data_IF_506039096031
#
_entry.id   IF_506039096031
#
_cell.length_a   1.000
_cell.length_b   1.000
_cell.length_c   1.000
_cell.angle_alpha   90.00
_cell.angle_beta   90.00
_cell.angle_gamma   90.00
#
_symmetry.space_group_name_H-M   'P 1'
#
loop_
_entity.id
_entity.type
_entity.pdbx_description
1 polymer ?
#
# COMPACT_ATOMS: atom_id res chain seq x y z
N UNK A 1 8.93 -9.08 19.05
CA UNK A 1 8.04 -10.15 18.93
C UNK A 1 8.66 -11.60 17.98
N UNK A 2 8.51 -12.87 18.66
CA UNK A 2 8.75 -13.99 17.90
C UNK A 2 7.71 -14.46 17.18
N UNK A 3 7.68 -14.73 15.87
CA UNK A 3 6.57 -15.32 15.25
C UNK A 3 6.53 -16.69 15.63
N UNK A 4 4.98 -17.53 15.95
CA UNK A 4 5.37 -18.58 15.29
C UNK A 4 4.96 -19.35 14.66
N UNK A 5 5.52 -20.77 14.30
CA UNK A 5 5.52 -21.05 13.11
C UNK A 5 3.95 -21.60 11.98
N UNK A 6 3.16 -21.45 12.98
CA UNK A 6 1.65 -21.03 12.09
C UNK A 6 1.69 -19.67 11.76
N UNK A 7 2.33 -18.59 12.08
CA UNK A 7 2.19 -17.43 12.07
C UNK A 7 2.90 -17.26 10.32
N UNK A 8 4.36 -17.99 10.82
CA UNK A 8 4.89 -17.42 9.40
C UNK A 8 4.03 -18.48 8.20
N UNK A 9 3.97 -19.97 8.63
CA UNK A 9 3.31 -20.34 7.35
C UNK A 9 1.97 -19.27 6.73
N UNK A 10 1.43 -18.84 7.48
CA UNK A 10 0.32 -18.01 7.66
C UNK A 10 0.83 -17.09 6.13
N UNK A 11 2.11 -16.40 6.77
CA UNK A 11 2.93 -15.24 5.94
C UNK A 11 2.95 -16.07 4.76
N UNK A 12 3.62 -16.63 4.83
CA UNK A 12 4.06 -17.43 3.42
C UNK A 12 3.33 -17.56 2.50
N UNK A 13 1.93 -18.37 3.00
CA UNK A 13 1.04 -18.81 2.34
C UNK A 13 0.59 -17.32 1.89
N UNK A 14 -0.24 -16.39 2.42
CA UNK A 14 -0.64 -15.20 1.89
C UNK A 14 0.65 -14.42 1.05
N UNK A 15 1.83 -14.24 1.02
CA UNK A 15 2.87 -14.02 -0.17
C UNK A 15 2.68 -14.77 -1.35
N UNK A 16 2.41 -16.53 -1.25
CA UNK A 16 2.06 -17.23 -2.79
C UNK A 16 0.33 -16.73 -3.20
N UNK A 17 -0.50 -16.61 -2.38
CA UNK A 17 -1.74 -16.19 -2.76
C UNK A 17 -1.57 -14.74 -3.46
N UNK A 18 -1.02 -13.78 -2.99
CA UNK A 18 -0.52 -12.59 -3.27
C UNK A 18 0.02 -12.75 -5.21
N UNK A 19 1.15 -13.36 -5.23
CA UNK A 19 2.05 -13.95 -6.30
C UNK A 19 0.71 -14.10 -7.05
N UNK A 20 -0.04 -15.62 -7.18
CA UNK A 20 -0.51 -16.10 -7.94
C UNK A 20 -2.01 -15.22 -8.33
N UNK A 21 -1.77 -14.22 -7.52
CA UNK A 21 -3.39 -13.66 -7.84
C UNK A 21 -2.93 -12.52 -8.54
N UNK A 22 -1.89 -12.34 -9.06
CA UNK A 22 -1.07 -11.28 -9.86
C UNK A 22 -0.78 -12.09 -11.03
N UNK A 23 -0.29 -13.00 -11.01
CA UNK A 23 0.35 -13.80 -12.53
C UNK A 23 -1.52 -13.82 -13.01
N UNK A 24 -2.16 -14.16 -12.23
CA UNK A 24 -3.80 -14.60 -12.74
C UNK A 24 -3.93 -13.18 -13.63
N UNK A 25 -3.98 -12.05 -12.27
CA UNK A 25 -4.24 -10.50 -13.40
C UNK A 25 -3.64 -10.56 -14.56
N UNK A 26 -2.53 -10.50 -14.39
CA UNK A 26 -1.43 -10.15 -15.85
C UNK A 26 -1.98 -11.02 -17.05
N UNK A 27 -1.81 -12.47 -16.82
CA UNK A 27 -2.63 -13.28 -17.75
C UNK A 27 -4.52 -12.87 -18.05
N UNK A 28 -5.23 -12.39 -17.66
CA UNK A 28 -6.08 -11.89 -17.83
C UNK A 28 -5.79 -10.31 -18.56
N UNK A 29 -5.20 -9.60 -18.35
CA UNK A 29 -4.53 -8.11 -18.50
C UNK A 29 -4.37 -8.60 -20.30
N UNK A 30 -3.20 -9.65 -20.36
CA UNK A 30 -2.88 -10.25 -21.79
C UNK A 30 -3.96 -10.70 -22.68
N UNK A 31 -5.00 -11.17 -22.71
CA UNK A 31 -6.03 -11.57 -23.10
C UNK A 31 -7.13 -10.31 -23.14
N UNK A 32 -6.70 -9.00 -23.07
CA UNK A 32 -7.61 -7.72 -22.80
C UNK A 32 -9.09 -8.08 -22.09
N UNK A 33 -8.85 -8.63 -20.93
CA UNK A 33 -10.32 -8.72 -20.03
C UNK A 33 -10.20 -7.65 -19.13
N UNK A 34 -8.99 -7.28 -18.72
CA UNK A 34 -8.56 -6.62 -17.27
C UNK A 34 -8.49 -5.15 -18.31
N UNK A 35 -9.24 -4.28 -18.10
CA UNK A 35 -9.35 -2.43 -18.98
C UNK A 35 -8.80 -1.85 -17.62
N UNK A 36 -8.26 -0.96 -18.29
CA UNK A 36 -7.49 -0.13 -18.09
C UNK A 36 -6.12 0.08 -17.29
N UNK A 37 -5.30 0.66 -16.51
CA UNK A 37 -3.65 0.70 -16.31
C UNK A 37 -3.66 -0.65 -15.40
N UNK A 38 -2.67 -1.41 -15.36
CA UNK A 38 -2.38 -2.63 -14.01
C UNK A 38 -0.64 -2.33 -13.73
N UNK A 39 -1.08 -2.23 -12.37
CA UNK A 39 0.53 -1.97 -11.95
C UNK A 39 0.76 -3.06 -10.66
N UNK A 40 1.19 -3.92 -11.48
CA UNK A 40 1.51 -5.10 -10.38
C UNK A 40 2.67 -5.11 -9.45
N UNK A 41 2.79 -5.28 -8.19
CA UNK A 41 3.66 -5.55 -7.24
C UNK A 41 4.03 -6.95 -6.83
N UNK A 42 4.80 -7.51 -8.28
CA UNK A 42 5.63 -9.20 -8.21
C UNK A 42 6.34 -8.72 -7.67
N UNK A 43 7.16 -9.37 -6.63
CA UNK A 43 8.59 -9.20 -6.08
C UNK A 43 8.48 -8.18 -4.61
N UNK A 44 7.25 -7.42 -4.35
CA UNK A 44 7.05 -6.75 -3.39
C UNK A 44 6.01 -7.44 -2.10
N UNK A 45 5.76 -9.04 -2.19
CA UNK A 45 4.80 -9.93 -1.23
C UNK A 45 5.35 -9.24 0.09
N UNK A 46 6.64 -9.75 0.22
CA UNK A 46 7.09 -9.89 1.59
C UNK A 46 6.80 -8.17 2.17
N UNK A 47 7.18 -7.50 1.71
CA UNK A 47 7.05 -5.69 2.59
C UNK A 47 4.97 -5.94 2.66
N UNK A 48 4.65 -6.41 2.06
CA UNK A 48 3.05 -6.02 2.11
C UNK A 48 2.81 -6.98 3.45
N UNK A 49 3.08 -8.77 3.39
CA UNK A 49 2.55 -9.47 4.23
C UNK A 49 3.63 -8.86 5.89
N UNK A 50 4.66 -8.69 5.73
CA UNK A 50 5.39 -8.56 6.53
C UNK A 50 5.02 -7.27 7.38
N UNK A 51 4.90 -6.00 6.32
CA UNK A 51 4.21 -4.41 7.39
C UNK A 51 2.94 -4.81 7.95
N UNK A 52 1.67 -5.71 7.07
CA UNK A 52 0.53 -5.90 7.67
C UNK A 52 0.07 -6.82 8.45
N UNK A 53 1.45 -7.97 8.39
CA UNK A 53 1.25 -8.49 9.89
C UNK A 53 1.41 -8.19 11.34
N UNK A 54 2.07 -7.35 11.29
CA UNK A 54 2.00 -6.41 12.73
C UNK A 54 1.08 -5.26 13.19
N UNK A 55 -0.16 -5.06 12.26
CA UNK A 55 -0.89 -4.12 12.39
C UNK A 55 -2.56 -5.10 13.81
N UNK A 56 -3.13 -4.40 13.87
CA UNK A 56 -4.39 -4.90 14.47
C UNK A 56 -5.42 -4.78 13.21
N UNK A 57 -6.56 -5.61 13.48
CA UNK A 57 -7.48 -5.44 12.77
C UNK A 57 -7.99 -4.47 12.40
N UNK A 58 -7.91 -3.42 13.54
CA UNK A 58 -9.22 -2.21 13.51
C UNK A 58 -7.78 -0.93 12.95
N UNK A 59 -6.05 -1.36 12.55
CA UNK A 59 -5.58 -0.25 11.83
C UNK A 59 -5.57 0.00 10.49
N UNK A 60 -5.05 1.39 10.16
CA UNK A 60 -5.56 1.64 8.64
C UNK A 60 -4.39 1.13 7.74
N UNK A 61 -4.64 1.43 7.11
CA UNK A 61 -3.71 0.84 5.39
C UNK A 61 -4.10 2.65 4.54
N UNK A 62 -2.86 2.86 3.74
CA UNK A 62 -3.00 3.30 2.38
C UNK A 62 -2.01 3.06 1.59
N UNK A 63 -2.15 2.75 0.51
CA UNK A 63 -2.04 1.79 -0.58
C UNK A 63 -1.74 2.63 -1.85
N UNK A 64 -0.53 2.48 -2.42
CA UNK A 64 -0.35 2.73 -3.28
C UNK A 64 -1.05 1.96 -4.84
N UNK A 65 -0.35 2.77 -5.80
CA UNK A 65 -1.69 2.21 -7.40
C UNK A 65 -0.86 0.88 -7.56
N UNK A 66 -0.05 0.24 -6.93
CA UNK A 66 0.45 -1.15 -6.81
C UNK A 66 -0.35 -1.84 -5.42
N UNK A 67 -1.36 -1.64 -4.77
CA UNK A 67 -1.78 -1.78 -3.65
C UNK A 67 -2.75 -3.61 -3.79
N UNK A 68 -2.32 -3.94 -4.62
CA UNK A 68 -2.90 -5.53 -4.74
C UNK A 68 -2.29 -6.35 -3.51
N UNK A 69 -0.82 -6.53 -3.48
CA UNK A 69 -0.01 -7.20 -2.23
C UNK A 69 -0.94 -6.36 -0.96
N UNK A 70 -0.93 -5.52 -0.76
CA UNK A 70 -1.55 -4.81 0.52
C UNK A 70 -2.96 -4.80 0.85
N UNK A 71 -3.66 -5.05 -0.18
CA UNK A 71 -4.79 -5.41 0.07
C UNK A 71 -5.46 -6.69 0.35
N UNK A 72 -4.35 -7.67 -0.01
CA UNK A 72 -4.95 -9.08 0.29
C UNK A 72 -4.06 -9.79 1.35
N UNK A 73 -2.96 -8.73 1.92
CA UNK A 73 -2.74 -9.06 3.20
C UNK A 73 -3.14 -8.53 4.59
N UNK A 74 -3.96 -7.49 4.18
CA UNK A 74 -5.10 -6.39 4.97
C UNK A 74 -6.05 -7.85 5.26
N UNK A 75 -6.56 -8.74 4.15
CA UNK A 75 -7.42 -9.81 4.32
C UNK A 75 -8.71 -9.55 3.73
N UNK A 76 -8.84 -8.90 2.22
CA UNK A 76 -9.50 -8.64 1.47
C UNK A 76 -9.61 -9.88 0.49
N UNK A 77 -10.89 -10.31 0.19
CA UNK A 77 -11.86 -11.44 -0.54
C UNK A 77 -11.03 -11.27 -2.02
N UNK A 78 -10.21 -11.93 -2.51
CA UNK A 78 -10.04 -12.34 -3.72
C UNK A 78 -10.38 -12.64 -5.06
N UNK A 79 -11.88 -12.85 -4.27
CA UNK A 79 -12.98 -12.76 -5.35
C UNK A 79 -13.38 -11.63 -6.25
N UNK A 80 -13.84 -10.83 -4.85
CA UNK A 80 -14.35 -9.64 -5.28
C UNK A 80 -13.38 -8.52 -5.37
N UNK A 81 -12.13 -8.68 -5.28
CA UNK A 81 -10.94 -7.89 -6.05
C UNK A 81 -11.14 -8.11 -7.40
N UNK A 82 -10.91 -9.43 -7.72
CA UNK A 82 -11.25 -10.24 -9.36
C UNK A 82 -12.33 -9.30 -9.68
N UNK A 83 -13.43 -9.62 -8.90
CA UNK A 83 -14.81 -8.91 -10.09
C UNK A 83 -14.32 -7.39 -9.87
N UNK A 84 -13.78 -6.71 -9.28
CA UNK A 84 -13.08 -5.40 -9.12
C UNK A 84 -12.49 -4.65 -10.48
N UNK A 85 -11.60 -6.19 -10.79
CA UNK A 85 -10.77 -5.78 -11.73
C UNK A 85 -11.31 -6.47 -13.06
N UNK A 86 -12.16 -7.06 -12.62
CA UNK A 86 -12.97 -7.20 -13.96
C UNK A 86 -14.24 -6.35 -14.81
N UNK A 87 -14.39 -4.84 -13.54
CA UNK A 87 -15.49 -4.32 -13.88
C UNK A 87 -16.58 -4.66 -13.59
N UNK A 88 -16.92 -5.81 -12.49
CA UNK A 88 -17.70 -6.11 -12.08
C UNK A 88 -18.75 -5.57 -11.33
N UNK A 89 -20.29 -5.54 -10.73
CA UNK A 89 -20.41 -5.06 -9.98
C UNK A 89 -20.72 -5.20 -8.18
N UNK A 90 -20.68 -6.69 -8.38
CA UNK A 90 -20.08 -7.58 -7.38
C UNK A 90 -18.57 -7.32 -6.36
N UNK A 91 -17.66 -6.22 -7.71
CA UNK A 91 -16.27 -5.66 -7.15
C UNK A 91 -16.19 -4.72 -5.94
N UNK A 92 -15.01 -4.83 -4.94
CA UNK A 92 -15.10 -3.91 -3.92
C UNK A 92 -15.70 -2.23 -3.94
N UNK A 93 -15.72 -1.73 -5.32
CA UNK A 93 -16.15 -0.14 -5.66
C UNK A 93 -17.09 -1.00 -6.93
N UNK A 94 -17.79 -1.81 -6.69
CA UNK A 94 -18.76 -1.53 -7.96
C UNK A 94 -18.20 -1.90 -9.01
N UNK A 95 -16.45 -2.70 -9.45
CA UNK A 95 -16.04 -1.92 -10.89
C UNK A 95 -15.43 -0.89 -11.48
N UNK A 96 -15.66 0.49 -10.37
CA UNK A 96 -15.54 1.62 -11.03
C UNK A 96 -13.71 1.82 -10.70
N UNK A 97 -13.39 1.32 -9.54
CA UNK A 97 -12.27 0.95 -8.89
C UNK A 97 -11.15 0.69 -10.07
N UNK A 98 -11.53 -0.51 -10.20
CA UNK A 98 -10.21 -1.41 -11.54
C UNK A 98 -9.12 -1.42 -10.53
N UNK A 99 -8.03 -2.06 -11.48
CA UNK A 99 -6.71 -2.25 -10.20
C UNK A 99 -6.00 -1.09 -9.47
N UNK A 100 -6.36 0.10 -9.69
CA UNK A 100 -5.48 0.89 -8.72
C UNK A 100 -6.30 1.74 -7.88
N UNK A 101 -7.37 1.28 -7.48
CA UNK A 101 -8.59 2.03 -6.68
C UNK A 101 -9.04 1.11 -5.58
N UNK A 102 -8.80 0.05 -5.64
CA UNK A 102 -9.63 -1.10 -4.28
C UNK A 102 -9.44 -0.45 -3.06
N UNK A 103 -10.76 -0.25 -2.05
CA UNK A 103 -10.49 -0.14 -1.08
C UNK A 103 -11.59 -0.79 -0.32
N UNK A 104 -11.45 -1.58 1.07
CA UNK A 104 -11.97 -1.96 1.89
C UNK A 104 -11.87 -1.45 3.41
N UNK A 105 -13.01 -0.11 3.32
CA UNK A 105 -13.05 0.67 4.61
C UNK A 105 -13.27 -0.02 5.70
N UNK A 106 -14.01 -0.88 5.22
CA UNK A 106 -14.62 -1.63 7.08
C UNK A 106 -13.50 -2.56 7.49
N UNK A 107 -12.44 -2.74 6.80
CA UNK A 107 -11.18 -3.42 7.12
C UNK A 107 -10.25 -2.55 7.40
N UNK A 108 -10.53 -1.05 7.53
CA UNK A 108 -9.41 -0.49 7.46
C UNK A 108 -8.24 -0.05 6.43
N UNK A 109 -8.24 -0.42 5.08
CA UNK A 109 -7.99 -0.39 3.97
C UNK A 109 -8.94 0.73 3.03
N UNK A 110 -8.02 2.32 3.78
CA UNK A 110 -8.41 3.38 2.72
C UNK A 110 -8.25 3.69 1.20
N UNK A 111 -7.84 2.59 0.79
CA UNK A 111 -7.52 2.84 -0.72
C UNK A 111 -6.59 2.73 -1.14
N UNK A 112 -6.17 2.36 -2.28
CA UNK A 112 -5.14 2.53 -3.33
C UNK A 112 -5.13 3.57 -4.00
N UNK A 113 -4.08 4.34 -4.84
CA UNK A 113 -4.00 5.43 -5.14
C UNK A 113 -3.13 4.91 -6.56
N UNK A 114 -4.03 6.15 -7.77
CA UNK A 114 -3.07 6.10 -9.31
C UNK A 114 -2.14 7.16 -9.03
N UNK A 115 -2.46 8.48 -8.19
CA UNK A 115 -1.81 9.44 -7.67
C UNK A 115 -0.83 9.30 -6.75
N UNK A 116 0.49 9.71 -7.71
CA UNK A 116 2.02 9.35 -7.02
C UNK A 116 1.88 10.13 -5.61
N UNK A 117 2.57 9.48 -4.20
CA UNK A 117 2.87 9.94 -3.13
C UNK A 117 1.21 10.59 -3.19
N UNK A 118 0.08 10.39 -3.34
CA UNK A 118 -1.65 11.19 -3.00
C UNK A 118 -1.46 10.92 -1.77
N UNK A 119 -1.63 9.62 -1.23
CA UNK A 119 -1.68 8.89 0.11
C UNK A 119 -1.53 9.55 1.16
N UNK A 120 0.35 10.06 0.77
CA UNK A 120 1.16 10.56 2.48
C UNK A 120 0.16 11.74 3.36
N UNK A 121 0.16 12.50 2.43
CA UNK A 121 -0.87 14.19 3.25
C UNK A 121 -2.21 13.24 3.80
N UNK A 122 -2.76 12.50 3.12
CA UNK A 122 -4.27 11.49 3.95
C UNK A 122 -3.72 10.81 4.97
N UNK A 123 -2.57 10.19 4.78
CA UNK A 123 -1.80 9.11 6.14
C UNK A 123 -1.75 10.43 7.16
N UNK A 124 -1.46 11.73 7.22
CA UNK A 124 -1.06 12.43 8.36
C UNK A 124 -2.70 13.18 8.60
N UNK A 125 -3.66 13.30 7.63
CA UNK A 125 -4.86 13.26 8.43
C UNK A 125 -5.76 12.14 9.28
N UNK A 126 -5.21 10.75 8.56
CA UNK A 126 -5.83 9.96 9.54
C UNK A 126 -4.94 9.93 10.58
N UNK A 127 -3.66 9.95 10.94
CA UNK A 127 -3.19 9.93 11.55
C UNK A 127 -3.56 10.88 12.99
N UNK A 128 -4.02 12.51 12.57
CA UNK A 128 -4.82 13.30 13.24
C UNK A 128 -6.13 12.73 13.93
N UNK A 129 -6.51 12.51 12.87
CA UNK A 129 -8.19 11.74 13.56
C UNK A 129 -8.01 10.74 14.74
N UNK A 130 -7.43 9.91 14.67
CA UNK A 130 -6.96 8.69 15.27
C UNK A 130 -6.33 9.32 16.67
N UNK A 131 -5.52 10.57 16.41
CA UNK A 131 -4.89 11.33 17.91
C UNK A 131 -6.43 11.87 18.99
N UNK A 132 -7.24 12.62 17.84
CA UNK A 132 -8.18 13.62 18.18
C UNK A 132 -8.97 13.03 18.70
N UNK A 133 -9.53 11.25 17.95
CA UNK A 133 -10.66 10.31 18.94
C UNK A 133 -9.68 9.22 19.88
N UNK A 134 -8.47 9.48 20.15
CA UNK A 134 -7.61 8.56 21.25
C UNK A 134 -8.29 7.16 21.14
N UNK A 135 -8.26 6.79 20.03
CA UNK A 135 -8.53 5.13 19.28
C UNK A 135 -7.72 4.44 19.85
N UNK A 136 -6.21 4.77 19.37
CA UNK A 136 -4.78 4.05 19.86
C UNK A 136 -4.66 3.37 18.58
N UNK A 137 -5.71 3.61 17.80
CA UNK A 137 -4.70 2.86 16.44
C UNK A 137 -3.79 3.32 15.79
N UNK A 138 -3.09 2.66 14.43
CA UNK A 138 -2.08 3.10 13.75
C UNK A 138 -2.24 3.40 12.33
N UNK A 139 -1.98 4.09 11.63
CA UNK A 139 -1.71 4.33 10.29
C UNK A 139 -0.67 3.48 9.45
N UNK A 140 -0.29 2.52 8.44
CA UNK A 140 0.81 2.76 7.66
C UNK A 140 0.36 3.65 6.60
N UNK A 141 1.31 3.82 5.54
CA UNK A 141 1.12 4.88 4.22
C UNK A 141 2.17 3.92 3.41
N UNK A 142 1.92 3.60 2.40
CA UNK A 142 2.60 2.51 1.82
C UNK A 142 3.26 4.14 0.13
N UNK A 143 4.45 3.91 0.49
CA UNK A 143 4.92 4.77 -1.13
C UNK A 143 6.30 4.35 -1.49
N UNK A 144 6.33 4.61 -3.03
CA UNK A 144 7.29 4.39 -3.79
C UNK A 144 8.70 5.22 -3.20
N UNK A 145 9.86 4.69 -4.17
CA UNK A 145 10.94 5.69 -3.82
C UNK A 145 10.39 7.04 -4.50
N UNK A 146 9.76 7.07 -6.08
CA UNK A 146 9.56 8.13 -6.79
C UNK A 146 8.85 8.93 -5.78
N UNK A 147 7.90 8.61 -5.24
CA UNK A 147 6.84 9.43 -4.50
C UNK A 147 7.90 10.42 -3.35
N UNK A 148 8.52 9.83 -2.55
CA UNK A 148 9.77 10.37 -1.64
C UNK A 148 9.75 11.51 -2.53
N UNK A 149 10.15 12.07 -3.51
CA UNK A 149 10.57 13.51 -4.09
C UNK A 149 8.86 14.19 -4.36
N UNK A 150 8.52 14.11 -3.95
CA UNK A 150 6.78 15.13 -4.12
C UNK A 150 6.97 15.81 -3.19
N UNK A 151 6.92 16.94 -3.31
CA UNK A 151 6.62 18.22 -2.11
C UNK A 151 5.61 17.75 -0.62
N UNK A 152 4.75 16.83 -1.25
CA UNK A 152 3.58 16.13 0.08
C UNK A 152 4.53 15.30 0.81
N UNK A 153 5.23 15.01 0.15
CA UNK A 153 6.17 14.11 1.41
C UNK A 153 6.80 14.87 2.31
N UNK A 154 7.53 16.08 2.28
CA UNK A 154 8.16 16.81 3.21
C UNK A 154 6.96 17.53 3.91
N UNK A 155 6.02 17.72 2.96
CA UNK A 155 5.19 18.80 3.94
C UNK A 155 4.55 17.68 5.16
N UNK A 156 4.31 16.67 4.55
CA UNK A 156 3.13 15.77 5.72
C UNK A 156 4.36 15.04 6.25
N UNK A 157 5.30 14.77 6.26
CA UNK A 157 6.51 14.25 7.26
C UNK A 157 6.42 15.15 8.65
N UNK A 158 7.01 16.37 7.67
CA UNK A 158 7.00 17.31 8.66
C UNK A 158 5.59 17.60 9.70
N UNK A 159 4.37 17.62 9.16
CA UNK A 159 3.47 17.65 9.83
C UNK A 159 3.37 17.15 10.77
N UNK A 160 3.21 15.79 10.79
CA UNK A 160 2.96 13.95 11.34
C UNK A 160 3.92 14.22 12.71
N UNK A 161 5.15 14.70 12.37
CA UNK A 161 6.71 14.68 13.53
C UNK A 161 6.29 15.88 14.37
N UNK A 162 5.80 17.44 14.56
CA UNK A 162 5.45 18.30 15.11
C UNK A 162 4.47 17.85 15.79
N UNK A 163 3.48 17.09 15.25
CA UNK A 163 2.07 17.04 16.09
C UNK A 163 1.88 15.46 16.32
N UNK A 164 3.01 14.45 16.10
CA UNK A 164 3.60 13.64 16.89
C UNK A 164 2.37 12.43 16.71
N UNK A 165 2.35 12.33 15.31
CA UNK A 165 0.93 11.64 14.80
C UNK A 165 1.12 9.89 14.81
N UNK A 166 0.42 9.25 14.65
CA UNK A 166 0.30 7.59 14.61
C UNK A 166 0.46 7.65 13.22
N UNK A 167 1.26 7.59 12.43
CA UNK A 167 1.68 7.66 11.25
C UNK A 167 3.02 6.82 11.31
N UNK A 168 2.79 5.40 10.37
CA UNK A 168 4.38 5.34 9.75
C UNK A 168 4.03 4.89 8.38
N UNK A 169 5.30 5.69 7.71
CA UNK A 169 5.30 5.97 5.92
C UNK A 169 6.25 4.63 5.71
N UNK A 170 5.92 3.97 5.82
CA UNK A 170 6.50 2.63 4.62
C UNK A 170 6.83 3.08 3.00
N UNK A 171 8.68 3.03 2.97
CA UNK A 171 8.87 3.68 1.55
C UNK A 171 9.64 1.96 0.81
N UNK A 172 8.62 1.46 0.19
CA UNK A 172 8.67 0.52 -0.72
C UNK A 172 10.37 0.76 -1.83
N UNK A 173 11.03 0.95 -1.69
CA UNK A 173 12.18 1.52 -2.98
C UNK A 173 12.47 -0.21 -3.39
N UNK A 174 12.56 0.06 -4.34
CA UNK A 174 12.33 -0.94 -5.55
C UNK A 174 13.64 -0.23 -6.86
N UNK A 175 14.06 0.44 -6.30
CA UNK A 175 15.40 0.92 -7.42
C UNK A 175 14.88 1.90 -8.46
N UNK A 176 13.77 1.87 -8.86
CA UNK A 176 12.65 2.72 -10.30
C UNK A 176 11.66 3.18 -10.02
N UNK A 177 11.30 4.64 -10.39
CA UNK A 177 10.29 5.34 -10.39
C UNK A 177 9.96 4.96 -11.94
N UNK A 178 9.29 4.12 -12.36
CA UNK A 178 9.08 3.68 -13.61
C UNK A 178 10.52 3.54 -14.86
N UNK A 179 11.03 4.43 -15.28
CA UNK A 179 12.48 4.44 -16.18
C UNK A 179 13.33 4.98 -15.20
N UNK A 180 13.24 5.80 -14.06
CA UNK A 180 14.22 6.89 -13.37
C UNK A 180 14.76 6.19 -12.55
N UNK A 181 16.23 5.60 -12.37
CA UNK A 181 16.58 5.16 -11.26
C UNK A 181 17.15 6.18 -10.38
N UNK A 182 16.94 5.35 -8.76
CA UNK A 182 16.95 6.07 -7.60
C UNK A 182 18.35 6.75 -7.16
N UNK A 183 19.37 6.14 -8.19
CA UNK A 183 20.98 6.49 -8.29
C UNK A 183 20.67 7.65 -8.84
N UNK A 184 20.44 8.39 -9.89
CA UNK A 184 20.29 9.51 -10.68
C UNK A 184 19.06 10.33 -9.78
N UNK A 185 17.87 9.89 -9.09
CA UNK A 185 16.66 10.89 -8.95
C UNK A 185 17.12 11.18 -7.47
N UNK A 186 18.05 11.17 -6.53
CA UNK A 186 18.34 11.03 -5.28
C UNK A 186 19.86 11.60 -5.34
N UNK A 187 20.31 12.84 -4.33
CA UNK A 187 21.36 12.93 -4.32
C UNK A 187 22.16 11.88 -2.58
N UNK A 188 21.21 11.17 -2.09
CA UNK A 188 21.03 10.33 -1.00
C UNK A 188 21.27 8.69 -1.24
N UNK A 189 21.78 8.01 -1.16
CA UNK A 189 21.83 6.37 -1.04
C UNK A 189 20.62 6.03 -0.30
N UNK A 190 20.65 5.92 0.82
CA UNK A 190 19.71 5.49 1.79
C UNK A 190 18.44 6.64 2.01
N UNK A 191 17.05 6.18 1.21
CA UNK A 191 16.28 7.37 1.04
C UNK A 191 15.19 7.42 2.97
N UNK A 192 16.15 6.40 3.56
CA UNK A 192 15.05 6.50 5.28
C UNK A 192 16.12 7.63 5.37
N UNK A 193 17.38 7.64 5.39
CA UNK A 193 18.03 8.92 5.98
C UNK A 193 17.35 10.27 6.04
N UNK A 194 16.87 10.42 5.21
CA UNK A 194 15.32 12.04 4.99
C UNK A 194 14.86 11.82 6.06
N UNK A 195 14.21 10.83 6.83
CA UNK A 195 13.35 10.76 8.51
C UNK A 195 14.26 11.74 9.24
N UNK A 196 15.52 11.84 9.20
CA UNK A 196 15.98 11.99 10.49
C UNK A 196 16.22 14.24 10.30
N UNK A 197 15.24 14.54 9.27
CA UNK A 197 15.13 15.87 9.05
C UNK A 197 13.92 16.41 9.67
N UNK A 198 12.99 15.56 10.42
CA UNK A 198 11.38 15.55 10.94
C UNK A 198 11.52 15.18 12.11
#
# INVERSE_FOLDING_TARGET
MKFTPEKLIDMLIKMYKIRFFEEKVDYLFALGLVHGTMHLSIGQEAVAVGAISTLKPDDYILSTHRGHGHCIAKGADINLMMAEFLGKETGYCRGRGGSMHIADVEKGNLGATGVVGGGIPIASGVGLSIKMRKTGQVVICFFGDGAANQGAFHESLNLAAIWKLPVVFLCENNMYGMSMSVEKAFAIENIAKRAGSY
#
